data_IF_152955131243
#
_entry.id   IF_152955131243
#
_cell.length_a   1.000
_cell.length_b   1.000
_cell.length_c   1.000
_cell.angle_alpha   90.00
_cell.angle_beta   90.00
_cell.angle_gamma   90.00
#
_symmetry.space_group_name_H-M   'P 1'
#
loop_
_entity.id
_entity.type
_entity.pdbx_description
1 polymer ?
#
# COMPACT_ATOMS: atom_id res chain seq x y z
N UNK A 1 12.19 -12.14 1.97
CA UNK A 1 11.55 -13.44 2.50
C UNK A 1 12.96 -14.26 3.40
N UNK A 2 13.77 -14.82 2.17
CA UNK A 2 14.96 -15.52 2.43
C UNK A 2 16.31 -14.41 3.32
N UNK A 3 16.24 -13.11 2.49
CA UNK A 3 17.28 -12.60 3.06
C UNK A 3 16.88 -11.98 4.32
N UNK A 4 15.69 -11.84 4.75
CA UNK A 4 15.54 -11.79 6.28
C UNK A 4 14.97 -12.71 6.87
N UNK A 5 15.34 -13.87 6.88
CA UNK A 5 15.02 -15.49 7.28
C UNK A 5 13.67 -15.57 7.88
N UNK A 6 12.55 -15.01 7.13
CA UNK A 6 11.50 -15.03 7.42
C UNK A 6 10.87 -16.76 7.28
N UNK A 7 11.35 -17.83 6.43
CA UNK A 7 10.95 -18.63 6.15
C UNK A 7 11.38 -19.90 8.15
N UNK A 8 12.62 -19.89 8.39
CA UNK A 8 12.94 -20.44 9.32
C UNK A 8 11.80 -19.60 10.35
N UNK A 9 11.94 -18.30 10.66
CA UNK A 9 11.25 -17.58 11.77
C UNK A 9 9.77 -17.95 11.98
N UNK A 10 9.12 -17.85 10.78
CA UNK A 10 7.82 -18.22 10.96
C UNK A 10 7.39 -19.35 10.17
N UNK A 11 8.11 -20.28 9.70
CA UNK A 11 7.77 -21.78 9.53
C UNK A 11 7.28 -21.77 7.98
N UNK A 12 7.57 -20.20 7.72
CA UNK A 12 6.76 -20.19 6.08
C UNK A 12 7.23 -21.29 5.02
N UNK A 13 6.87 -22.46 4.49
CA UNK A 13 6.61 -23.66 3.21
C UNK A 13 6.92 -22.86 2.25
N UNK A 14 7.88 -22.62 1.68
CA UNK A 14 8.47 -21.90 0.44
C UNK A 14 7.58 -21.96 -0.83
N UNK A 15 6.98 -23.11 -0.94
CA UNK A 15 5.86 -24.20 -1.92
C UNK A 15 5.24 -22.87 -1.59
N UNK A 16 3.88 -22.23 -0.31
CA UNK A 16 2.66 -22.04 -0.20
C UNK A 16 3.05 -20.52 -0.38
N UNK A 17 4.36 -19.83 -0.21
CA UNK A 17 4.83 -18.49 -0.44
C UNK A 17 4.69 -18.45 -2.17
N UNK A 18 5.17 -19.12 -3.32
CA UNK A 18 5.08 -19.40 -4.61
C UNK A 18 4.27 -19.33 -5.01
N UNK A 19 3.02 -20.32 -4.48
CA UNK A 19 1.50 -20.40 -5.01
C UNK A 19 0.83 -18.88 -4.95
N UNK A 20 1.27 -18.48 -3.49
CA UNK A 20 0.39 -17.46 -3.21
C UNK A 20 0.65 -16.38 -3.92
N UNK A 21 1.96 -15.80 -4.41
CA UNK A 21 3.16 -14.75 -4.93
C UNK A 21 2.11 -15.22 -6.56
N UNK A 22 1.98 -16.36 -6.83
CA UNK A 22 1.17 -16.60 -8.22
C UNK A 22 -0.42 -16.29 -8.47
N UNK A 23 -1.48 -16.22 -7.45
CA UNK A 23 -2.42 -16.10 -7.24
C UNK A 23 -2.23 -14.28 -7.32
N UNK A 24 -1.57 -13.86 -6.72
CA UNK A 24 -1.48 -12.50 -6.13
C UNK A 24 -1.37 -11.84 -7.63
N UNK A 25 -0.53 -12.52 -8.30
CA UNK A 25 -0.39 -12.35 -9.55
C UNK A 25 -1.25 -11.61 -11.01
N UNK A 26 -2.20 -12.82 -10.50
CA UNK A 26 -3.30 -13.08 -11.12
C UNK A 26 -4.84 -12.28 -10.59
N UNK A 27 -4.89 -11.92 -9.63
CA UNK A 27 -5.54 -10.76 -8.63
C UNK A 27 -5.69 -9.73 -8.92
N UNK A 28 -3.93 -9.05 -9.14
CA UNK A 28 -3.70 -7.43 -9.48
C UNK A 28 -4.01 -7.65 -10.98
N UNK A 29 -4.90 -6.77 -10.99
CA UNK A 29 -5.44 -6.19 -12.39
C UNK A 29 -4.83 -5.86 -13.80
N UNK A 30 -4.85 -5.35 -14.96
CA UNK A 30 -3.64 -5.35 -15.94
C UNK A 30 -4.30 -3.51 -16.02
N UNK A 31 -3.99 -2.75 -14.63
CA UNK A 31 -4.10 -1.41 -14.41
C UNK A 31 -2.86 -0.91 -15.08
N UNK A 32 -2.83 0.43 -15.34
CA UNK A 32 -2.04 0.98 -15.97
C UNK A 32 -0.86 1.85 -14.61
N UNK A 33 -0.74 1.56 -13.61
CA UNK A 33 -0.45 1.78 -12.49
C UNK A 33 -0.73 0.71 -11.02
N UNK A 34 -2.06 0.84 -10.82
CA UNK A 34 -2.01 0.24 -9.35
C UNK A 34 -2.52 -1.87 -9.84
N UNK A 35 -0.94 -2.11 -10.20
CA UNK A 35 -1.10 -3.77 -11.09
C UNK A 35 0.25 -4.35 -10.42
N UNK A 36 0.20 -5.37 -10.67
CA UNK A 36 1.54 -6.52 -10.16
C UNK A 36 2.70 -6.29 -9.49
N UNK A 37 3.45 -5.45 -11.12
CA UNK A 37 4.43 -4.51 -10.57
C UNK A 37 4.26 -3.28 -9.73
N UNK A 38 3.78 -2.55 -9.66
CA UNK A 38 3.22 -1.84 -8.56
C UNK A 38 3.84 -2.28 -7.35
N UNK A 39 2.76 -3.79 -6.64
CA UNK A 39 2.91 -3.95 -5.64
C UNK A 39 4.57 -4.72 -5.19
N UNK A 40 4.88 -4.98 -6.48
CA UNK A 40 6.27 -5.37 -6.14
C UNK A 40 7.62 -4.37 -5.87
N UNK A 41 7.28 -3.05 -6.76
CA UNK A 41 7.79 -1.71 -6.60
C UNK A 41 8.04 -1.40 -5.00
N UNK A 42 6.86 -1.56 -4.66
CA UNK A 42 6.69 -0.88 -3.36
C UNK A 42 6.89 -1.89 -2.10
N UNK A 43 6.73 -3.37 -1.91
CA UNK A 43 7.83 -4.52 -1.33
C UNK A 43 8.91 -4.01 -1.74
N UNK A 44 9.50 -3.96 -2.49
CA UNK A 44 11.14 -4.06 -3.00
C UNK A 44 11.52 -2.77 -2.09
N UNK A 45 10.34 -1.51 -1.95
CA UNK A 45 11.53 -0.19 -1.54
C UNK A 45 10.95 -0.80 -0.28
N UNK A 46 10.49 -1.10 0.31
CA UNK A 46 10.22 -1.96 2.11
C UNK A 46 10.99 -2.89 2.39
N UNK A 47 11.27 -3.55 1.51
CA UNK A 47 12.60 -4.25 1.88
C UNK A 47 13.94 -3.50 2.34
N UNK A 48 14.08 -2.85 0.99
CA UNK A 48 15.23 -1.60 0.91
C UNK A 48 15.92 -1.23 2.40
N UNK A 49 14.46 -0.52 2.71
CA UNK A 49 14.33 0.48 4.02
C UNK A 49 14.20 -0.52 5.22
N UNK A 50 14.05 -1.91 5.08
CA UNK A 50 14.19 -2.98 6.28
C UNK A 50 15.84 -3.13 6.22
N UNK A 51 16.48 -3.05 5.10
CA UNK A 51 17.98 -3.83 5.59
C UNK A 51 18.63 -2.59 5.95
N UNK A 52 18.36 -0.77 6.21
CA UNK A 52 18.67 -0.16 7.00
C UNK A 52 18.98 -0.14 8.37
N UNK A 53 19.73 -0.44 8.89
CA UNK A 53 20.27 -0.58 10.05
C UNK A 53 19.88 0.30 11.16
N UNK A 54 19.25 1.64 11.28
CA UNK A 54 18.46 1.98 12.03
C UNK A 54 17.07 1.10 11.82
N UNK A 55 16.55 0.79 10.77
CA UNK A 55 14.61 0.52 10.88
C UNK A 55 15.48 -0.93 11.05
N UNK A 56 15.84 -1.32 10.75
CA UNK A 56 15.94 -3.20 10.75
C UNK A 56 16.29 -3.65 12.17
N UNK A 57 16.72 -2.54 13.10
CA UNK A 57 16.80 -2.62 14.99
C UNK A 57 15.83 -1.92 15.35
N UNK A 58 14.59 -1.13 14.77
CA UNK A 58 13.29 -0.70 15.35
C UNK A 58 12.65 -1.80 14.96
N UNK A 59 12.18 -2.67 14.64
CA UNK A 59 11.60 -3.58 14.29
C UNK A 59 11.63 -5.11 14.72
N UNK A 60 10.62 -6.03 15.31
CA UNK A 60 10.67 -7.21 15.80
C UNK A 60 10.50 -8.18 14.22
N UNK A 61 10.67 -8.93 14.02
CA UNK A 61 10.88 -9.87 12.91
C UNK A 61 8.70 -10.25 12.21
N UNK A 62 8.07 -10.10 13.61
CA UNK A 62 6.67 -10.22 13.28
C UNK A 62 6.67 -8.85 12.29
N UNK A 63 6.83 -7.34 12.87
CA UNK A 63 6.51 -6.10 12.26
C UNK A 63 7.46 -6.14 10.79
N UNK A 64 8.24 -6.76 10.82
CA UNK A 64 9.10 -6.91 9.27
C UNK A 64 8.05 -7.89 8.28
N UNK A 65 7.58 -9.04 8.28
CA UNK A 65 6.96 -9.91 7.90
C UNK A 65 5.79 -9.14 7.89
N UNK A 66 5.04 -8.19 8.80
CA UNK A 66 3.97 -7.58 8.27
C UNK A 66 3.97 -6.20 7.32
N UNK A 67 4.83 -5.98 7.38
CA UNK A 67 5.53 -4.74 5.82
C UNK A 67 5.65 -5.68 4.65
N UNK A 68 6.45 -6.85 4.41
CA UNK A 68 6.24 -7.02 3.16
C UNK A 68 5.17 -7.96 2.96
N UNK A 69 4.08 -8.40 3.51
CA UNK A 69 2.88 -9.13 3.41
C UNK A 69 1.99 -8.02 3.16
N UNK A 70 1.87 -6.35 3.74
CA UNK A 70 1.46 -5.00 3.19
C UNK A 70 2.05 -4.86 1.94
N UNK A 71 3.00 -5.13 1.60
CA UNK A 71 3.71 -3.94 0.71
C UNK A 71 3.32 -5.45 -0.45
N UNK A 72 3.24 -6.63 -0.42
CA UNK A 72 2.84 -7.57 -1.59
C UNK A 72 0.84 -7.41 -1.87
N UNK A 73 0.28 -6.75 -0.89
CA UNK A 73 -1.22 -7.06 -0.63
C UNK A 73 -1.87 -5.71 -0.73
N UNK A 74 -1.28 -4.45 -0.44
CA UNK A 74 -2.11 -3.32 -0.15
C UNK A 74 -2.99 -2.75 -1.31
N UNK A 75 -2.66 -3.09 -2.71
CA UNK A 75 -3.96 -2.77 -3.81
C UNK A 75 -4.36 -3.94 -4.40
N UNK A 76 -4.43 -5.00 -3.99
CA UNK A 76 -4.89 -6.47 -4.19
C UNK A 76 -6.29 -6.07 -5.26
N UNK A 77 -6.39 -5.92 -6.24
CA UNK A 77 -8.03 -6.41 -7.47
C UNK A 77 -8.04 -4.81 -7.14
N UNK A 78 -7.33 -3.81 -7.17
CA UNK A 78 -7.69 -2.61 -7.59
C UNK A 78 -8.05 -2.61 -8.84
N UNK A 79 -9.38 -1.50 -8.68
CA UNK A 79 -10.27 -1.34 -10.05
C UNK A 79 -9.87 -0.56 -11.14
N UNK A 80 -8.92 0.17 -10.70
CA UNK A 80 -8.45 1.37 -11.41
C UNK A 80 -8.97 2.33 -11.54
N UNK A 81 -10.44 2.64 -10.48
CA UNK A 81 -10.54 4.25 -9.94
C UNK A 81 -10.37 3.74 -8.40
N UNK A 82 -10.76 5.41 -7.84
CA UNK A 82 -10.86 5.96 -6.39
C UNK A 82 -11.37 5.54 -5.45
N UNK A 83 -11.58 5.59 -4.25
CA UNK A 83 -13.26 5.26 -3.65
C UNK A 83 -14.09 6.51 -4.09
N UNK A 84 -13.74 7.31 -4.18
CA UNK A 84 -14.38 8.84 -4.39
C UNK A 84 -15.39 8.15 -5.57
N UNK A 85 -14.90 7.58 -6.81
CA UNK A 85 -15.64 6.93 -7.70
C UNK A 85 -16.43 5.84 -7.07
N UNK A 86 -15.98 5.15 -6.52
CA UNK A 86 -16.87 4.09 -6.14
C UNK A 86 -18.21 4.38 -5.71
N UNK A 87 -17.68 5.38 -4.31
CA UNK A 87 -18.92 6.08 -4.00
C UNK A 87 -20.09 7.13 -4.99
N UNK A 88 -19.66 7.61 -5.90
CA UNK A 88 -20.28 8.36 -6.43
C UNK A 88 -21.52 7.24 -7.70
N UNK A 89 -20.68 6.57 -7.87
CA UNK A 89 -21.05 5.38 -8.89
C UNK A 89 -21.96 4.44 -7.84
N UNK A 90 -22.31 4.51 -6.68
CA UNK A 90 -23.12 3.64 -5.89
C UNK A 90 -23.15 2.33 -5.70
N UNK A 91 -21.19 1.83 -5.92
CA UNK A 91 -20.50 0.31 -6.00
C UNK A 91 -21.18 -0.23 -4.82
N UNK A 92 -21.15 -1.53 -4.94
CA UNK A 92 -21.23 -2.62 -3.46
C UNK A 92 -20.06 -2.72 -2.44
N UNK A 93 -19.49 -2.22 -3.32
CA UNK A 93 -18.33 -2.17 -2.10
C UNK A 93 -17.85 -0.66 -1.57
N UNK A 94 -18.93 0.34 -1.70
CA UNK A 94 -18.87 1.45 -1.18
C UNK A 94 -20.25 1.24 0.21
N UNK A 95 -20.99 1.06 -0.40
CA UNK A 95 -22.20 0.29 0.83
C UNK A 95 -21.17 -0.70 1.79
N UNK A 96 -20.51 -1.86 1.53
CA UNK A 96 -20.17 -2.57 2.31
C UNK A 96 -19.21 -2.31 3.49
N UNK A 97 -18.66 -1.01 2.94
CA UNK A 97 -17.64 -0.52 3.79
C UNK A 97 -18.00 0.90 4.18
N UNK A 98 -18.67 1.05 3.63
CA UNK A 98 -20.25 2.31 4.79
C UNK A 98 -18.97 3.92 4.46
N UNK A 99 -18.74 4.05 3.03
CA UNK A 99 -17.84 4.62 2.39
C UNK A 99 -16.08 4.73 3.26
N UNK A 100 -15.55 4.06 3.63
CA UNK A 100 -14.84 4.69 4.56
C UNK A 100 -13.52 3.60 4.19
N UNK A 101 -12.27 4.38 3.56
CA UNK A 101 -10.91 3.18 3.25
C UNK A 101 -11.53 2.21 2.37
N UNK A 102 -12.74 2.68 0.94
CA UNK A 102 -13.41 1.22 0.56
C UNK A 102 -12.87 0.47 -0.07
N UNK A 103 -11.79 0.73 -0.63
CA UNK A 103 -10.26 0.26 -1.46
C UNK A 103 -9.44 -0.57 -0.42
N UNK A 104 -8.76 0.47 0.37
CA UNK A 104 -8.18 -0.46 1.37
C UNK A 104 -8.52 -1.57 2.23
N UNK A 105 -10.13 -1.93 3.00
CA UNK A 105 -10.68 -2.62 3.04
C UNK A 105 -10.78 -3.50 2.38
N UNK A 106 -11.90 -3.49 0.91
CA UNK A 106 -11.14 -4.53 -0.12
C UNK A 106 -9.69 -5.60 -0.14
N UNK A 107 -9.02 -4.18 -0.29
CA UNK A 107 -7.33 -4.78 -0.45
C UNK A 107 -6.77 -6.00 0.77
N UNK A 108 -7.64 -5.73 1.97
CA UNK A 108 -7.33 -6.25 3.32
C UNK A 108 -7.94 -7.59 3.26
N UNK A 109 -9.18 -7.39 2.76
CA UNK A 109 -10.38 -8.40 2.61
C UNK A 109 -9.54 -9.55 1.69
N UNK A 110 -9.66 -9.15 0.47
CA UNK A 110 -9.18 -10.25 -0.38
C UNK A 110 -7.74 -11.05 0.31
N UNK A 111 -6.36 -10.33 0.59
CA UNK A 111 -5.58 -10.63 1.34
C UNK A 111 -5.36 -11.86 2.22
N UNK A 112 -6.30 -11.45 3.00
CA UNK A 112 -6.62 -12.75 4.09
C UNK A 112 -7.48 -13.49 3.75
N UNK A 113 -8.93 -13.40 2.61
CA UNK A 113 -8.90 -14.63 1.54
C UNK A 113 -8.33 -15.07 0.93
N UNK A 114 -6.91 -14.96 0.64
CA UNK A 114 -6.22 -15.75 -0.15
C UNK A 114 -5.74 -16.40 0.66
N UNK A 115 -5.08 -15.63 2.08
CA UNK A 115 -4.44 -16.56 2.62
C UNK A 115 -5.15 -17.34 3.46
N UNK A 116 -6.46 -17.62 3.71
CA UNK A 116 -7.01 -18.48 4.14
C UNK A 116 -7.07 -20.16 3.36
N UNK A 117 -6.79 -20.14 2.27
CA UNK A 117 -6.75 -21.36 1.40
C UNK A 117 -5.00 -22.12 1.96
N UNK A 118 -5.28 -23.42 1.95
CA UNK A 118 -4.13 -24.17 2.34
C UNK A 118 -3.08 -23.87 1.55
N UNK A 119 -3.34 -24.06 0.24
CA UNK A 119 -2.53 -24.08 -0.60
C UNK A 119 -1.22 -22.59 -0.99
N UNK A 120 -1.96 -20.96 -0.23
CA UNK A 120 -1.58 -20.17 -0.33
C UNK A 120 -1.78 -19.71 0.94
N UNK A 121 -1.61 -20.71 2.03
CA UNK A 121 -1.48 -20.15 3.33
C UNK A 121 0.01 -19.83 4.02
N UNK A 122 0.31 -18.64 3.69
CA UNK A 122 1.61 -18.00 4.36
C UNK A 122 2.02 -18.02 5.57
N UNK A 123 0.93 -18.22 6.58
CA UNK A 123 0.44 -17.67 7.50
C UNK A 123 0.22 -19.16 8.88
N UNK A 124 0.19 -20.31 8.12
CA UNK A 124 0.09 -21.44 8.88
C UNK A 124 1.00 -22.20 10.05
N UNK A 125 2.17 -21.72 9.57
CA UNK A 125 3.28 -21.78 10.84
C UNK A 125 3.29 -20.68 12.27
N UNK A 126 2.12 -19.99 12.19
CA UNK A 126 2.52 -18.80 13.25
C UNK A 126 1.16 -19.68 14.25
N UNK A 127 1.45 -19.14 15.76
CA UNK A 127 0.72 -19.36 16.64
C UNK A 127 -0.91 -18.51 16.47
N UNK A 128 -1.64 -18.96 17.23
CA UNK A 128 -2.83 -18.30 17.19
C UNK A 128 -2.68 -16.79 17.56
N UNK A 129 -1.83 -16.21 18.77
CA UNK A 129 -2.01 -15.20 19.09
C UNK A 129 -0.74 -14.35 18.43
N UNK A 130 0.38 -14.83 17.56
CA UNK A 130 1.44 -14.55 16.18
C UNK A 130 0.32 -13.88 15.17
N UNK A 131 -0.94 -14.91 14.54
CA UNK A 131 -1.77 -14.72 13.53
C UNK A 131 -3.19 -13.04 14.40
N UNK A 132 -3.52 -13.43 15.38
CA UNK A 132 -4.24 -12.20 15.52
C UNK A 132 -3.47 -10.92 15.84
N UNK A 133 -2.30 -10.78 16.28
CA UNK A 133 -1.37 -9.69 16.36
C UNK A 133 -0.91 -9.26 14.72
N UNK A 134 -0.44 -10.20 13.70
CA UNK A 134 -0.17 -9.73 12.38
C UNK A 134 -1.64 -9.35 11.58
N UNK A 135 -2.53 -9.91 11.90
CA UNK A 135 -3.90 -9.09 11.04
C UNK A 135 -4.20 -7.95 11.58
N UNK A 136 -4.31 -7.84 12.85
CA UNK A 136 -4.12 -6.35 13.58
C UNK A 136 -3.15 -5.22 12.63
N UNK A 137 -2.13 -5.79 13.01
CA UNK A 137 -1.12 -4.68 12.72
C UNK A 137 -1.05 -4.38 10.77
N UNK A 138 -1.46 -5.55 10.00
CA UNK A 138 -1.14 -5.80 8.33
C UNK A 138 -2.55 -5.02 7.84
N UNK A 139 -3.81 -5.32 8.98
CA UNK A 139 -4.77 -4.29 8.51
C UNK A 139 -4.54 -3.12 8.54
N UNK A 140 -4.07 -2.50 9.67
CA UNK A 140 -4.17 -1.25 9.87
C UNK A 140 -2.82 -0.26 9.41
N UNK A 141 -1.81 -1.24 8.71
CA UNK A 141 -1.27 -0.65 7.65
C UNK A 141 -1.79 -0.88 6.47
N UNK A 142 -2.61 -1.58 5.93
CA UNK A 142 -3.08 -1.34 4.32
C UNK A 142 -3.69 -0.07 4.66
N UNK A 143 -4.53 -0.52 5.50
CA UNK A 143 -5.19 0.77 5.71
C UNK A 143 -4.94 2.25 5.34
N UNK A 144 -3.33 2.60 6.32
CA UNK A 144 -2.79 3.73 5.82
C UNK A 144 -2.71 4.23 4.84
N UNK A 145 -2.29 3.39 3.35
CA UNK A 145 -2.34 3.44 2.07
C UNK A 145 -3.38 4.76 1.45
N UNK A 146 -4.53 4.39 1.95
CA UNK A 146 -5.29 5.76 2.11
C UNK A 146 -5.03 7.43 2.30
N UNK A 147 -5.10 7.86 0.92
CA UNK A 147 -4.46 8.93 0.80
C UNK A 147 -5.91 9.95 1.46
N UNK A 148 -6.39 9.52 1.77
CA UNK A 148 -7.68 10.24 2.77
C UNK A 148 -7.13 10.76 4.14
N UNK A 149 -6.36 9.89 4.55
CA UNK A 149 -4.91 9.23 6.03
C UNK A 149 -4.05 10.05 5.81
N UNK A 150 -3.57 10.66 4.39
CA UNK A 150 -2.02 11.12 5.01
C UNK A 150 -1.46 12.60 5.63
N UNK A 151 -2.16 13.49 5.61
CA UNK A 151 -1.68 14.45 6.24
C UNK A 151 -2.09 14.22 7.55
N UNK A 152 -2.95 13.56 7.93
CA UNK A 152 -3.21 13.48 9.44
C UNK A 152 -1.94 12.41 9.98
N UNK A 153 -1.58 11.26 9.09
CA UNK A 153 -0.61 10.58 10.02
C UNK A 153 0.73 10.80 9.99
N UNK A 154 1.27 12.19 8.67
CA UNK A 154 2.57 12.74 8.95
C UNK A 154 2.32 13.65 10.05
N UNK A 155 1.11 14.58 10.26
CA UNK A 155 1.08 15.67 11.36
C UNK A 155 1.44 14.91 12.44
N UNK A 156 0.65 14.02 13.06
CA UNK A 156 1.08 13.04 13.91
C UNK A 156 2.23 12.26 14.02
N UNK A 157 3.04 12.15 12.98
CA UNK A 157 4.58 11.34 12.63
C UNK A 157 5.21 12.63 13.38
N UNK A 158 5.68 13.35 12.77
CA UNK A 158 5.88 15.50 13.16
C UNK A 158 5.61 15.86 14.36
N UNK A 159 4.42 15.50 14.76
CA UNK A 159 4.54 16.21 16.71
C UNK A 159 5.13 15.03 17.36
N UNK A 160 4.56 13.89 17.19
CA UNK A 160 5.51 12.85 17.79
C UNK A 160 7.26 12.85 17.53
N UNK A 161 8.16 13.03 16.59
CA UNK A 161 9.18 13.10 16.36
C UNK A 161 9.51 14.61 17.07
N UNK A 162 9.09 15.86 17.11
CA UNK A 162 9.19 16.95 17.64
C UNK A 162 9.23 16.73 19.13
N UNK A 163 8.67 15.95 19.84
CA UNK A 163 8.39 15.66 21.23
C UNK A 163 9.30 14.71 21.56
N UNK A 164 9.80 14.04 21.15
CA UNK A 164 11.02 13.17 21.20
C UNK A 164 11.41 12.44 20.24
N UNK A 165 11.89 11.14 20.22
CA UNK A 165 12.72 9.99 19.56
C UNK A 165 11.41 9.01 19.77
N UNK A 166 11.05 8.38 18.32
CA UNK A 166 10.44 7.13 18.92
C UNK A 166 10.73 6.17 19.14
N UNK A 167 10.48 5.17 20.10
CA UNK A 167 10.96 4.02 20.90
C UNK A 167 10.37 2.70 20.12
N UNK A 168 10.95 1.97 19.90
CA UNK A 168 10.83 0.41 19.69
C UNK A 168 10.07 -0.39 20.81
N UNK A 169 10.26 0.11 22.05
CA UNK A 169 9.33 -0.62 22.85
C UNK A 169 8.22 0.13 22.91
N UNK A 170 7.13 1.38 22.47
CA UNK A 170 6.14 1.49 22.38
C UNK A 170 5.36 1.38 20.82
N UNK A 171 4.44 0.46 21.01
CA UNK A 171 3.74 -0.39 20.18
C UNK A 171 2.87 0.82 19.31
N UNK A 172 2.65 2.29 19.75
CA UNK A 172 1.92 3.43 19.08
C UNK A 172 3.51 3.65 17.38
N UNK A 173 4.13 3.81 19.06
CA UNK A 173 5.23 4.43 18.31
C UNK A 173 6.08 3.71 16.69
N UNK A 174 6.00 2.21 16.66
CA UNK A 174 6.05 1.08 16.47
C UNK A 174 4.95 1.23 14.68
N UNK A 175 3.28 1.27 15.16
CA UNK A 175 3.17 1.22 14.26
C UNK A 175 2.68 2.50 13.14
N UNK A 176 2.75 3.93 14.05
CA UNK A 176 2.85 5.02 13.21
C UNK A 176 4.20 4.90 12.49
N UNK A 177 5.20 4.38 13.03
CA UNK A 177 6.58 4.63 11.57
C UNK A 177 6.25 3.42 10.74
N UNK A 178 5.64 2.27 10.82
CA UNK A 178 5.31 1.33 9.86
C UNK A 178 4.15 1.95 8.86
N UNK A 179 3.36 2.73 9.27
CA UNK A 179 2.42 3.51 8.44
C UNK A 179 3.23 4.40 7.47
N UNK A 180 3.95 5.38 7.73
CA UNK A 180 4.96 6.08 7.34
C UNK A 180 5.84 5.22 6.71
N UNK A 181 6.62 4.57 6.71
CA UNK A 181 7.36 3.44 5.79
C UNK A 181 6.59 3.02 4.65
N UNK A 182 5.45 2.39 4.60
CA UNK A 182 4.47 2.04 4.13
C UNK A 182 4.18 2.94 2.89
N UNK A 183 3.49 4.28 3.40
CA UNK A 183 3.33 5.28 2.40
C UNK A 183 4.61 6.22 1.48
N UNK A 184 5.61 6.03 2.52
CA UNK A 184 7.01 6.26 1.76
C UNK A 184 6.73 5.60 0.29
N UNK A 185 6.88 4.12 0.65
CA UNK A 185 7.06 2.78 -0.30
C UNK A 185 6.37 3.02 -1.29
N UNK A 186 4.87 3.29 -1.07
CA UNK A 186 3.74 3.31 -2.03
C UNK A 186 3.99 4.78 -2.76
N UNK A 187 4.63 5.33 -2.88
CA UNK A 187 4.28 6.59 -3.59
C UNK A 187 6.11 6.87 -3.96
N UNK A 188 7.03 6.11 -3.84
CA UNK A 188 7.82 5.82 -4.21
C UNK A 188 8.67 6.33 -5.07
N UNK A 189 7.71 5.94 -5.93
CA UNK A 189 8.42 6.05 -7.43
C UNK A 189 9.05 7.29 -7.80
N UNK A 190 8.61 8.23 -7.42
CA UNK A 190 8.94 9.59 -7.70
C UNK A 190 10.96 9.75 -6.90
N UNK A 191 10.98 8.70 -5.80
CA UNK A 191 12.69 9.08 -5.69
C UNK A 191 13.32 8.35 -6.66
N UNK A 192 12.61 7.19 -7.26
CA UNK A 192 13.90 6.68 -8.73
C UNK A 192 14.38 7.40 -9.35
N UNK A 193 15.22 7.43 -9.79
CA UNK A 193 15.94 8.06 -10.90
C UNK A 193 15.09 8.23 -12.24
N UNK A 194 15.00 9.59 -12.87
CA UNK A 194 14.17 10.44 -13.53
C UNK A 194 13.53 9.49 -14.78
N UNK A 195 14.28 8.89 -15.15
CA UNK A 195 13.77 7.64 -16.33
C UNK A 195 12.97 6.78 -15.94
N UNK A 196 13.06 6.22 -14.53
CA UNK A 196 12.21 5.16 -14.12
C UNK A 196 11.06 6.25 -14.03
N UNK A 197 11.21 7.40 -12.89
CA UNK A 197 9.68 7.67 -12.25
C UNK A 197 9.23 8.75 -13.03
N UNK A 198 9.72 9.16 -14.31
CA UNK A 198 9.02 9.21 -15.47
C UNK A 198 8.00 8.19 -16.22
N UNK A 199 8.07 6.88 -16.10
CA UNK A 199 7.02 5.80 -16.71
C UNK A 199 6.47 5.86 -15.51
N UNK A 200 6.68 6.02 -14.30
CA UNK A 200 5.60 5.54 -13.17
C UNK A 200 4.38 6.26 -13.47
N UNK A 201 5.01 7.64 -13.78
CA UNK A 201 4.38 9.42 -13.24
C UNK A 201 3.30 8.61 -14.67
N UNK A 202 3.73 8.67 -15.90
CA UNK A 202 3.29 8.47 -16.84
C UNK A 202 1.53 7.18 -16.72
N UNK A 203 2.31 5.93 -16.27
CA UNK A 203 1.16 4.66 -15.59
C UNK A 203 0.77 5.55 -14.70
N UNK A 204 0.69 6.22 -13.76
CA UNK A 204 -0.45 6.96 -12.86
C UNK A 204 -1.10 7.78 -13.37
N UNK A 205 -0.57 8.49 -14.17
CA UNK A 205 -1.62 9.54 -15.13
C UNK A 205 -2.44 9.23 -16.53
N UNK A 206 -2.07 8.24 -16.66
CA UNK A 206 -3.18 7.07 -17.32
C UNK A 206 -3.88 6.69 -17.14
N UNK A 207 -3.88 6.11 -15.33
CA UNK A 207 -4.81 5.39 -15.00
C UNK A 207 -6.34 6.45 -14.39
N UNK A 208 -5.11 7.63 -13.75
CA UNK A 208 -6.64 8.80 -13.53
C UNK A 208 -7.01 9.31 -14.75
N UNK A 209 -6.50 9.52 -15.72
CA UNK A 209 -7.38 9.66 -17.48
C UNK A 209 -8.60 8.84 -17.70
N UNK A 210 -7.94 7.27 -17.35
CA UNK A 210 -8.96 6.67 -17.85
C UNK A 210 -10.18 6.86 -16.55
N UNK A 211 -9.74 6.86 -15.39
CA UNK A 211 -11.00 7.46 -14.54
C UNK A 211 -11.83 8.50 -14.70
N UNK A 212 -11.03 9.71 -14.97
CA UNK A 212 -11.61 10.90 -15.96
C UNK A 212 -13.05 11.20 -16.60
N UNK A 213 -12.37 10.06 -17.99
CA UNK A 213 -13.01 9.61 -18.95
C UNK A 213 -14.00 8.75 -19.13
N UNK A 214 -14.32 8.16 -17.99
CA UNK A 214 -15.13 6.96 -17.27
C UNK A 214 -16.48 7.87 -16.48
N UNK A 215 -15.91 9.03 -15.81
CA UNK A 215 -16.80 9.89 -15.12
C UNK A 215 -17.28 10.53 -16.44
N UNK A 216 -16.40 11.29 -16.78
CA UNK A 216 -17.45 12.02 -18.27
C UNK A 216 -18.26 11.44 -18.99
N UNK A 217 -18.10 9.79 -19.30
CA UNK A 217 -19.02 8.76 -19.95
C UNK A 217 -20.27 8.22 -19.25
N UNK A 218 -20.22 8.91 -17.56
CA UNK A 218 -21.44 8.69 -17.01
C UNK A 218 -22.46 9.62 -16.49
N UNK A 219 -21.58 11.11 -17.26
CA UNK A 219 -22.10 12.29 -16.80
C UNK A 219 -22.16 12.71 -15.24
N UNK A 220 -20.57 12.42 -14.74
CA UNK A 220 -20.40 12.68 -13.25
C UNK A 220 -19.28 13.91 -13.28
N UNK A 221 -19.22 14.54 -12.70
CA UNK A 221 -18.17 15.14 -12.38
C UNK A 221 -17.05 14.68 -12.47
N UNK A 222 -15.61 15.71 -13.53
CA UNK A 222 -14.54 15.11 -13.37
C UNK A 222 -13.65 15.26 -12.05
N UNK A 223 -13.15 14.22 -11.51
CA UNK A 223 -12.26 14.65 -10.27
C UNK A 223 -11.57 15.53 -10.61
N UNK A 224 -10.20 15.92 -9.67
CA UNK A 224 -9.45 17.02 -9.74
C UNK A 224 -8.19 16.12 -10.51
N UNK A 225 -7.58 16.55 -10.98
CA UNK A 225 -5.83 15.85 -11.75
C UNK A 225 -6.41 14.37 -12.85
N UNK A 226 -8.06 14.32 -12.86
CA UNK A 226 -8.67 13.01 -14.43
C UNK A 226 -8.67 13.61 -15.67
N UNK A 227 -8.58 14.66 -15.52
CA UNK A 227 -9.08 15.35 -16.90
C UNK A 227 -7.67 15.77 -17.90
N UNK A 228 -7.74 14.76 -19.07
CA UNK A 228 -6.44 14.54 -19.66
C UNK A 228 -7.00 15.99 -20.27
N UNK A 229 -7.74 16.67 -20.41
CA UNK A 229 -7.74 17.94 -21.54
C UNK A 229 -7.38 18.69 -21.42
N UNK A 230 -7.31 19.17 -20.04
CA UNK A 230 -6.79 20.38 -18.73
C UNK A 230 -5.63 20.37 -18.07
N UNK A 231 -5.18 19.18 -17.56
CA UNK A 231 -4.46 18.75 -16.47
C UNK A 231 -3.09 19.39 -17.48
N UNK A 232 -2.19 20.19 -16.60
CA UNK A 232 -0.70 20.27 -16.26
C UNK A 232 -0.39 19.66 -16.18
N UNK A 233 0.53 18.52 -17.30
CA UNK A 233 0.89 17.40 -16.29
C UNK A 233 2.52 17.48 -16.19
N UNK A 234 3.42 18.06 -16.07
CA UNK A 234 4.57 18.42 -15.45
C UNK A 234 4.41 19.15 -13.87
N UNK A 235 3.68 20.21 -13.77
CA UNK A 235 2.88 21.09 -12.36
C UNK A 235 2.51 19.60 -11.36
N UNK A 236 1.87 19.26 -12.04
CA UNK A 236 0.91 18.13 -11.13
C UNK A 236 2.02 17.62 -10.50
N UNK A 237 3.12 17.16 -11.15
CA UNK A 237 3.91 16.10 -10.57
C UNK A 237 5.05 16.79 -9.47
N UNK A 238 5.37 18.18 -10.13
CA UNK A 238 6.39 19.08 -9.36
C UNK A 238 5.58 19.37 -7.90
N UNK A 239 3.82 19.39 -7.77
CA UNK A 239 3.33 19.77 -6.61
C UNK A 239 2.84 18.59 -5.96
N UNK A 240 2.58 16.90 -6.38
CA UNK A 240 2.72 15.60 -5.88
C UNK A 240 4.30 16.11 -4.97
N UNK A 241 5.33 16.02 -5.67
CA UNK A 241 6.27 15.73 -4.93
C UNK A 241 6.85 16.74 -4.03
N UNK A 242 6.72 17.80 -3.82
CA UNK A 242 6.55 19.12 -3.06
C UNK A 242 5.90 19.04 -1.67
N UNK A 243 4.46 18.75 -2.00
CA UNK A 243 3.51 19.03 -0.84
C UNK A 243 3.02 17.28 -0.27
N UNK A 244 3.92 16.31 -1.42
CA UNK A 244 2.65 15.01 -0.75
C UNK A 244 3.89 13.83 -0.80
N UNK A 245 5.04 13.90 -1.14
CA UNK A 245 6.50 13.32 -0.50
C UNK A 245 7.07 13.98 -0.35
N UNK A 246 8.22 15.13 -0.13
CA UNK A 246 8.60 15.96 0.54
C UNK A 246 8.74 15.51 1.94
N UNK A 247 7.21 15.62 2.63
CA UNK A 247 7.55 15.38 4.07
C UNK A 247 7.74 14.40 4.53
N UNK A 248 7.44 13.22 3.38
CA UNK A 248 7.93 12.02 4.25
C UNK A 248 8.97 11.76 3.97
#
# INVERSE_FOLDING_TARGET
FKSLNMFERFNINPIKLWNFLGELKKKYRNNHYHNFRHCCDVTQYLFMLLNHEKIDSFFSDMEKLVLLLSGLTHDIDHPGVNNNFLIMTEDELAYRYNDKSVLENYHAFNAFKIMQKDEFNVLDGLTEEQYRELRKIMVQTILATDMTNHFSIISIFESRIGTGRLSNENAEDKLLLMRVLMKCSDISNLSRPFAIAKKWANACINEFFSQGDLERQKGLPISPLMDRNTLDFPKSQMDFGKFVVSPL
#
